data_IF_819664279674
#
_entry.id   IF_819664279674
#
_cell.length_a   1.000
_cell.length_b   1.000
_cell.length_c   1.000
_cell.angle_alpha   90.00
_cell.angle_beta   90.00
_cell.angle_gamma   90.00
#
_symmetry.space_group_name_H-M   'P 1'
#
loop_
_entity.id
_entity.type
_entity.pdbx_description
1 polymer ?
#
# COMPACT_ATOMS: atom_id res chain seq x y z
N UNK A 1 -14.90 8.14 -6.02
CA UNK A 1 -14.53 7.62 -4.75
C UNK A 1 -15.08 8.00 -3.35
N UNK A 2 -15.59 7.35 -2.68
CA UNK A 2 -16.11 7.54 -1.51
C UNK A 2 -15.18 7.92 -0.88
N UNK A 3 -14.85 9.38 -0.19
CA UNK A 3 -13.79 10.60 0.40
C UNK A 3 -13.03 9.76 1.76
N UNK A 4 -13.82 9.40 2.70
CA UNK A 4 -13.38 7.67 3.51
C UNK A 4 -12.53 6.72 3.01
N UNK A 5 -12.85 6.58 2.10
CA UNK A 5 -11.86 5.01 1.13
C UNK A 5 -10.35 5.98 0.68
N UNK A 6 -10.40 6.98 -0.15
CA UNK A 6 -9.47 7.50 -0.53
C UNK A 6 -8.68 8.48 0.61
N UNK A 7 -9.06 8.58 1.64
CA UNK A 7 -8.03 8.26 2.77
C UNK A 7 -7.74 7.70 3.35
N UNK A 8 -8.26 6.37 3.66
CA UNK A 8 -7.60 5.29 4.04
C UNK A 8 -6.50 3.92 3.26
N UNK A 9 -6.75 4.43 1.41
CA UNK A 9 -6.08 4.28 0.35
C UNK A 9 -4.68 5.07 0.60
N UNK A 10 -4.59 6.28 0.51
CA UNK A 10 -3.31 7.36 1.06
C UNK A 10 -2.62 6.74 2.19
N UNK A 11 -3.30 6.71 3.52
CA UNK A 11 -2.63 5.93 4.52
C UNK A 11 -1.79 4.45 4.29
N UNK A 12 -2.67 4.00 3.48
CA UNK A 12 -1.74 2.67 3.10
C UNK A 12 -0.80 3.00 2.53
N UNK A 13 -0.54 3.69 1.39
CA UNK A 13 0.23 4.11 0.56
C UNK A 13 1.74 4.69 1.51
N UNK A 14 1.04 5.44 2.35
CA UNK A 14 1.95 6.68 2.97
C UNK A 14 2.85 5.25 4.02
N UNK A 15 2.10 4.72 4.43
CA UNK A 15 2.81 3.23 5.75
C UNK A 15 3.84 3.00 4.55
N UNK A 16 3.23 2.03 3.18
CA UNK A 16 3.92 1.03 2.49
C UNK A 16 5.49 1.71 1.67
N UNK A 17 4.80 2.70 2.02
CA UNK A 17 6.45 3.96 1.10
C UNK A 17 7.38 4.11 1.96
N UNK A 18 6.70 4.55 3.30
CA UNK A 18 7.74 4.54 4.25
C UNK A 18 8.48 3.08 5.11
N UNK A 19 9.83 3.26 5.27
CA UNK A 19 10.64 2.40 5.24
C UNK A 19 10.37 2.01 6.62
N UNK A 20 10.38 0.59 6.88
CA UNK A 20 10.19 -0.03 8.84
C UNK A 20 11.91 0.14 9.46
N UNK A 21 11.65 0.53 10.49
CA UNK A 21 12.64 0.72 11.72
C UNK A 21 13.90 0.03 11.58
N UNK A 22 13.54 -1.39 11.28
CA UNK A 22 14.95 -2.38 10.34
C UNK A 22 15.35 -2.12 9.43
N UNK A 23 14.82 -1.27 8.19
CA UNK A 23 15.59 -0.88 7.17
C UNK A 23 15.75 0.25 7.17
N UNK A 24 15.88 1.22 8.27
CA UNK A 24 16.68 2.42 8.28
C UNK A 24 17.79 2.29 8.89
N UNK A 25 18.98 2.19 8.06
CA UNK A 25 20.40 2.00 8.19
C UNK A 25 20.86 3.53 8.99
N UNK A 26 21.16 3.37 10.23
CA UNK A 26 21.66 4.77 10.81
C UNK A 26 23.03 4.63 10.25
N UNK A 27 23.91 4.13 9.37
CA UNK A 27 25.19 4.48 8.71
C UNK A 27 24.76 5.22 7.41
N UNK A 28 23.83 4.92 6.84
CA UNK A 28 23.62 5.90 5.56
C UNK A 28 22.87 7.33 5.56
N UNK A 29 23.57 8.31 5.01
CA UNK A 29 23.39 9.93 4.99
C UNK A 29 22.04 10.23 4.15
N UNK A 30 22.34 9.80 3.07
CA UNK A 30 21.72 10.22 1.25
C UNK A 30 21.61 9.05 0.54
N UNK A 31 19.92 8.58 0.46
CA UNK A 31 19.04 8.26 -0.58
C UNK A 31 17.66 8.37 0.06
N UNK A 32 16.43 8.16 -0.57
CA UNK A 32 15.71 8.62 -0.63
C UNK A 32 15.17 7.41 0.10
N UNK A 33 14.70 6.79 1.17
CA UNK A 33 14.22 5.59 2.15
C UNK A 33 12.83 5.25 1.73
N UNK A 34 12.61 5.08 0.42
CA UNK A 34 11.58 4.06 0.06
C UNK A 34 11.68 2.82 0.01
N UNK A 35 10.78 2.47 1.45
CA UNK A 35 10.52 1.15 1.48
C UNK A 35 10.77 0.54 0.18
N UNK A 36 11.28 -1.17 0.78
CA UNK A 36 12.28 -2.01 -0.68
C UNK A 36 11.01 -3.08 0.17
N UNK A 37 10.15 -3.39 1.06
CA UNK A 37 9.44 -4.39 1.04
C UNK A 37 8.63 -5.09 0.23
N UNK A 38 8.42 -6.03 0.11
CA UNK A 38 7.11 -7.02 -0.36
C UNK A 38 5.60 -6.87 -0.02
N UNK A 39 5.85 -6.78 1.42
CA UNK A 39 4.51 -6.84 2.25
C UNK A 39 4.24 -5.98 3.40
N UNK A 40 3.03 -5.66 4.01
CA UNK A 40 3.21 -4.85 4.62
C UNK A 40 4.21 -5.07 6.09
N UNK A 41 4.91 -5.80 6.37
CA UNK A 41 5.41 -5.79 7.83
C UNK A 41 6.92 -6.88 7.37
N UNK A 42 7.24 -6.53 6.11
CA UNK A 42 8.73 -7.05 5.47
C UNK A 42 9.02 -7.87 4.16
N UNK A 43 9.82 -8.38 3.56
CA UNK A 43 9.59 -9.38 3.07
C UNK A 43 8.63 -10.86 2.57
N UNK A 44 8.32 -11.24 4.02
CA UNK A 44 7.44 -12.58 3.82
C UNK A 44 5.97 -12.36 4.08
N UNK A 45 5.28 -12.71 3.67
CA UNK A 45 3.60 -12.52 3.71
C UNK A 45 3.20 -13.00 5.52
N UNK A 46 2.58 -11.98 6.18
CA UNK A 46 1.85 -12.32 7.36
C UNK A 46 -0.13 -12.75 7.08
N UNK A 47 -0.23 -12.60 8.54
CA UNK A 47 -1.84 -12.89 8.39
C UNK A 47 -2.33 -10.95 8.25
N UNK A 48 -1.58 -10.19 8.42
CA UNK A 48 -1.75 -9.15 8.40
C UNK A 48 -2.39 -8.88 7.08
N UNK A 49 -1.44 -9.45 5.94
CA UNK A 49 -1.67 -8.91 4.29
C UNK A 49 -2.92 -9.87 4.07
N UNK A 50 -3.39 -11.17 4.84
CA UNK A 50 -3.87 -12.31 4.43
C UNK A 50 -5.33 -11.30 4.51
N UNK A 51 -5.34 -10.55 5.41
CA UNK A 51 -7.14 -9.69 5.73
C UNK A 51 -7.05 -8.22 5.38
N UNK A 52 -6.39 -7.62 4.11
CA UNK A 52 -5.65 -7.05 3.97
C UNK A 52 -5.54 -6.99 1.90
N UNK A 53 -4.85 -7.92 1.39
CA UNK A 53 -4.86 -7.90 0.12
C UNK A 53 -6.22 -8.55 -0.60
N UNK A 54 -7.22 -9.73 0.03
CA UNK A 54 -8.63 -9.45 -0.73
C UNK A 54 -9.26 -8.33 -0.56
N UNK A 55 -9.34 -7.74 0.37
CA UNK A 55 -10.19 -6.43 0.57
C UNK A 55 -9.47 -5.23 -0.67
N UNK A 56 -8.79 -4.78 -0.82
CA UNK A 56 -8.04 -4.29 -2.02
C UNK A 56 -7.77 -4.47 -2.82
N UNK A 57 -8.04 -6.02 -3.55
CA UNK A 57 -7.86 -6.55 -4.50
C UNK A 57 -9.72 -6.17 -5.28
N UNK A 58 -10.36 -6.30 -4.37
CA UNK A 58 -11.99 -5.95 -4.34
C UNK A 58 -12.10 -4.78 -4.81
N UNK A 59 -11.80 -3.71 -4.07
CA UNK A 59 -11.74 -2.30 -4.25
C UNK A 59 -10.92 -2.07 -5.62
N UNK A 60 -9.65 -2.44 -6.31
CA UNK A 60 -9.11 -2.52 -7.48
C UNK A 60 -10.26 -2.90 -8.28
N UNK A 61 -10.88 -3.57 -8.59
CA UNK A 61 -11.61 -4.25 -9.20
C UNK A 61 -13.76 -3.22 -9.54
N UNK A 62 -13.72 -2.88 -8.52
CA UNK A 62 -14.60 -1.53 -8.23
C UNK A 62 -14.10 -0.35 -9.24
N UNK A 63 -13.10 -0.24 -9.09
CA UNK A 63 -12.53 0.62 -9.47
C UNK A 63 -12.17 0.94 -11.01
N UNK A 64 -12.07 -0.49 -11.40
CA UNK A 64 -11.64 -0.31 -12.98
C UNK A 64 -12.83 -0.67 -13.35
N UNK A 65 -13.68 -1.11 -12.93
CA UNK A 65 -14.87 -1.39 -13.37
C UNK A 65 -16.10 0.15 -13.81
N UNK A 66 -15.83 1.11 -12.40
CA UNK A 66 -16.63 2.06 -12.44
C UNK A 66 -15.53 3.11 -13.77
N UNK A 67 -14.11 2.91 -13.81
CA UNK A 67 -13.87 3.92 -15.01
C UNK A 67 -13.82 3.36 -16.60
N UNK A 68 -14.27 1.83 -16.75
CA UNK A 68 -15.00 1.15 -17.14
C UNK A 68 -16.28 1.62 -18.37
N UNK A 69 -17.07 1.89 -17.31
CA UNK A 69 -18.41 2.27 -17.01
C UNK A 69 -18.30 4.20 -17.70
N UNK A 70 -17.44 4.84 -17.25
CA UNK A 70 -17.45 6.17 -17.52
C UNK A 70 -16.84 6.50 -19.13
N UNK A 71 -16.25 5.45 -19.85
CA UNK A 71 -15.39 5.46 -20.88
C UNK A 71 -16.21 4.47 -21.83
N UNK A 72 -17.83 4.45 -21.99
CA UNK A 72 -18.75 3.82 -22.62
C UNK A 72 -19.85 5.12 -22.55
#
# INVERSE_FOLDING_TARGET
LPRGLTKALKKLDDYLRNPLPEEIDTSNTEEERVSKRKFLDGEELTLADCNLLPKLHVAKLDLKGILLLNCM
#
